data_IF_232488315409
#
_entry.id   IF_232488315409
#
_cell.length_a   1.000
_cell.length_b   1.000
_cell.length_c   1.000
_cell.angle_alpha   90.00
_cell.angle_beta   90.00
_cell.angle_gamma   90.00
#
_symmetry.space_group_name_H-M   'P 1'
#
loop_
_entity.id
_entity.type
_entity.pdbx_description
1 polymer ?
#
# COMPACT_ATOMS: atom_id res chain seq x y z
N UNK A 1 -4.08 -7.41 -18.10
CA UNK A 1 -3.88 -7.52 -16.73
C UNK A 1 -5.17 -6.35 -16.05
N UNK A 2 -4.47 -5.52 -15.87
CA UNK A 2 -5.46 -4.15 -15.53
C UNK A 2 -6.94 -4.31 -16.42
N UNK A 3 -6.44 -4.15 -17.42
CA UNK A 3 -7.95 -3.66 -18.45
C UNK A 3 -8.73 -5.05 -18.31
N UNK A 4 -8.51 -6.60 -18.48
CA UNK A 4 -9.03 -7.14 -17.89
C UNK A 4 -9.62 -7.92 -16.68
N UNK A 5 -9.31 -7.13 -15.76
CA UNK A 5 -9.89 -7.35 -14.15
C UNK A 5 -10.64 -6.24 -13.85
N UNK A 6 -10.95 -5.18 -14.43
CA UNK A 6 -11.13 -3.89 -13.84
C UNK A 6 -12.41 -3.34 -14.79
N UNK A 7 -13.44 -2.45 -14.50
CA UNK A 7 -14.06 -1.59 -15.34
C UNK A 7 -14.25 -1.02 -16.21
N UNK A 8 -12.49 -0.42 -16.71
CA UNK A 8 -11.88 0.34 -17.21
C UNK A 8 -12.10 -0.06 -18.87
N UNK A 9 -13.04 0.95 -19.89
CA UNK A 9 -13.31 0.35 -20.92
C UNK A 9 -11.53 1.02 -21.40
N UNK A 10 -11.57 -0.29 -22.47
CA UNK A 10 -10.59 -0.35 -23.31
C UNK A 10 -10.39 1.15 -24.01
N UNK A 11 -10.85 1.79 -24.13
CA UNK A 11 -10.13 3.09 -24.88
C UNK A 11 -9.79 3.85 -23.94
N UNK A 12 -9.33 3.61 -23.00
CA UNK A 12 -8.71 4.57 -22.06
C UNK A 12 -7.34 4.35 -22.25
N UNK A 13 -6.56 5.66 -22.64
CA UNK A 13 -5.05 6.08 -22.85
C UNK A 13 -4.20 5.44 -22.12
N UNK A 14 -3.47 4.24 -22.27
CA UNK A 14 -2.80 3.97 -21.19
C UNK A 14 -1.52 4.62 -20.94
N UNK A 15 -1.21 5.65 -21.06
CA UNK A 15 -0.58 7.02 -20.90
C UNK A 15 -1.38 7.70 -19.77
N UNK A 16 -2.26 7.70 -19.62
CA UNK A 16 -2.70 8.36 -18.54
C UNK A 16 -2.45 7.82 -17.02
N UNK A 17 -2.13 6.08 -17.30
CA UNK A 17 -2.88 5.29 -16.16
C UNK A 17 -1.00 5.00 -15.54
N UNK A 18 -0.19 5.24 -16.69
CA UNK A 18 1.41 5.27 -16.20
C UNK A 18 1.92 5.51 -15.00
N UNK A 19 1.64 7.19 -14.74
CA UNK A 19 1.72 7.50 -13.32
C UNK A 19 1.08 7.31 -12.33
N UNK A 20 -0.19 7.13 -12.50
CA UNK A 20 -0.94 6.39 -10.98
C UNK A 20 -0.68 5.02 -10.76
N UNK A 21 -0.24 3.89 -12.13
CA UNK A 21 0.80 3.00 -11.36
C UNK A 21 1.93 2.78 -10.79
N UNK A 22 2.35 4.40 -11.24
CA UNK A 22 4.05 4.47 -10.57
C UNK A 22 3.69 5.08 -9.14
N UNK A 23 2.63 6.03 -8.79
CA UNK A 23 2.32 6.27 -7.77
C UNK A 23 1.90 5.39 -6.58
N UNK A 24 1.20 4.60 -7.29
CA UNK A 24 0.53 3.38 -6.61
C UNK A 24 1.91 2.64 -6.08
N UNK A 25 2.63 1.78 -7.08
CA UNK A 25 3.73 1.61 -6.53
C UNK A 25 4.12 1.74 -5.43
N UNK A 26 5.11 3.11 -5.54
CA UNK A 26 6.14 4.14 -4.67
C UNK A 26 5.32 3.84 -2.98
N UNK A 27 4.17 4.12 -3.44
CA UNK A 27 3.16 5.13 -1.92
C UNK A 27 2.75 3.52 -1.28
N UNK A 28 1.95 2.89 -2.06
CA UNK A 28 1.24 1.41 -1.19
C UNK A 28 2.09 -0.07 -1.24
N UNK A 29 2.88 -0.37 -2.02
CA UNK A 29 3.47 -1.60 -2.43
C UNK A 29 5.34 -1.46 -1.93
N UNK A 30 5.12 -0.36 -1.87
CA UNK A 30 7.21 -0.41 -1.48
C UNK A 30 7.14 -0.27 0.30
N UNK A 31 6.21 0.25 1.01
CA UNK A 31 5.93 0.09 2.27
C UNK A 31 5.55 -1.12 2.86
N UNK A 32 4.80 -2.28 1.61
CA UNK A 32 4.49 -3.56 2.39
C UNK A 32 5.68 -4.78 2.06
N UNK A 33 6.03 -3.91 1.23
CA UNK A 33 7.45 -5.11 0.44
C UNK A 33 8.82 -5.01 1.23
N UNK A 34 9.23 -3.54 1.76
CA UNK A 34 9.82 -3.00 2.32
C UNK A 34 11.39 -3.25 1.11
N UNK A 35 12.68 -1.72 1.28
CA UNK A 35 13.13 -1.48 0.49
C UNK A 35 14.16 -2.47 -0.09
N UNK A 36 14.62 -3.44 0.73
CA UNK A 36 15.45 -4.44 0.39
C UNK A 36 14.88 -5.40 -0.79
N UNK A 37 13.44 -6.00 -0.19
CA UNK A 37 12.85 -7.30 -1.22
C UNK A 37 11.91 -6.18 -2.35
N UNK A 38 11.71 -4.80 -2.12
CA UNK A 38 11.21 -4.36 -3.59
C UNK A 38 12.56 -4.35 -4.30
N UNK A 39 14.25 -3.50 -3.85
CA UNK A 39 15.04 -3.90 -4.92
C UNK A 39 15.67 -4.82 -5.45
N UNK A 40 15.17 -6.31 -4.45
CA UNK A 40 16.00 -7.65 -5.21
C UNK A 40 14.78 -8.13 -5.86
N UNK A 41 13.33 -7.56 -5.97
CA UNK A 41 12.28 -7.97 -7.55
C UNK A 41 12.75 -6.90 -8.25
N UNK A 42 13.25 -6.38 -8.08
CA UNK A 42 13.13 -5.31 -9.43
C UNK A 42 14.34 -5.55 -9.55
N UNK A 43 15.42 -6.47 -9.66
CA UNK A 43 16.38 -6.60 -9.85
C UNK A 43 16.17 -8.25 -10.77
N UNK A 44 15.52 -9.06 -9.98
CA UNK A 44 15.23 -10.38 -10.74
C UNK A 44 13.91 -10.25 -11.91
N UNK A 45 13.18 -8.89 -11.98
CA UNK A 45 12.18 -8.74 -12.92
C UNK A 45 13.22 -8.44 -14.15
N UNK A 46 14.49 -7.34 -13.83
CA UNK A 46 15.39 -6.79 -15.14
C UNK A 46 16.34 -7.98 -15.56
N UNK A 47 16.67 -9.09 -14.65
CA UNK A 47 17.14 -9.83 -15.35
C UNK A 47 16.30 -11.52 -16.05
N UNK A 48 15.08 -11.09 -15.53
CA UNK A 48 14.05 -12.23 -15.92
C UNK A 48 14.85 -13.60 -15.51
N UNK A 49 14.68 -13.79 -14.34
CA UNK A 49 15.05 -14.91 -13.45
C UNK A 49 14.35 -15.06 -12.22
N UNK A 50 13.06 -14.40 -12.49
CA UNK A 50 12.24 -14.42 -11.29
C UNK A 50 11.19 -16.17 -11.21
N UNK A 51 11.95 -16.57 -10.55
CA UNK A 51 11.39 -18.16 -10.36
C UNK A 51 10.77 -18.42 -8.42
N UNK A 52 10.11 -19.46 -8.90
CA UNK A 52 9.44 -20.14 -7.35
C UNK A 52 9.01 -18.99 -6.64
N UNK A 53 9.36 -19.00 -5.43
CA UNK A 53 8.11 -18.14 -4.62
C UNK A 53 7.96 -16.95 -4.66
N UNK A 54 9.18 -16.28 -4.86
CA UNK A 54 9.18 -14.82 -5.70
C UNK A 54 7.92 -14.71 -6.67
N UNK A 55 8.02 -15.41 -7.50
CA UNK A 55 7.22 -15.35 -9.10
C UNK A 55 5.79 -15.48 -8.29
N UNK A 56 5.10 -16.39 -7.26
CA UNK A 56 3.67 -16.80 -6.63
C UNK A 56 3.71 -15.00 -5.82
N UNK A 57 4.42 -14.83 -5.06
CA UNK A 57 4.11 -13.58 -4.48
C UNK A 57 4.05 -12.57 -5.70
N UNK A 58 5.04 -12.14 -6.84
CA UNK A 58 4.29 -10.88 -7.93
C UNK A 58 3.19 -11.60 -8.59
N UNK A 59 3.25 -12.27 -9.08
CA UNK A 59 2.01 -12.82 -9.33
C UNK A 59 0.62 -12.81 -8.89
N UNK A 60 0.40 -13.57 -8.08
CA UNK A 60 -0.82 -13.87 -7.34
C UNK A 60 -0.84 -13.02 -5.99
N UNK A 61 -0.02 -12.07 -5.43
CA UNK A 61 0.08 -11.25 -4.21
C UNK A 61 -0.35 -9.50 -4.81
N UNK A 62 1.40 -9.48 -5.07
CA UNK A 62 1.76 -7.77 -5.38
C UNK A 62 0.64 -7.14 -7.01
N UNK A 63 0.34 -7.81 -7.61
CA UNK A 63 -0.49 -7.58 -8.82
C UNK A 63 -1.69 -7.28 -8.50
N UNK A 64 -2.38 -8.19 -8.05
CA UNK A 64 -4.04 -7.95 -7.29
C UNK A 64 -3.91 -6.45 -6.25
N UNK A 65 -2.97 -6.48 -5.55
CA UNK A 65 -3.03 -5.05 -4.90
C UNK A 65 -2.59 -3.78 -5.36
N UNK A 66 -1.85 -4.14 -6.47
CA UNK A 66 -1.52 -3.07 -7.39
C UNK A 66 -2.72 -2.59 -8.33
N UNK A 67 -3.05 -3.50 -8.78
CA UNK A 67 -4.47 -3.30 -9.55
C UNK A 67 -5.85 -2.20 -8.85
N UNK A 68 -5.98 -3.03 -7.35
CA UNK A 68 -6.73 -2.25 -6.53
C UNK A 68 -6.19 -0.97 -6.55
N UNK A 69 -5.19 -0.71 -5.96
CA UNK A 69 -5.01 0.60 -5.58
C UNK A 69 -4.96 1.53 -6.91
N UNK A 70 -4.54 0.97 -7.74
CA UNK A 70 -3.75 2.39 -8.79
C UNK A 70 -6.08 2.40 -9.55
N UNK A 71 -6.98 1.72 -9.01
CA UNK A 71 -8.14 2.20 -8.77
C UNK A 71 -8.87 2.99 -8.58
N UNK A 72 -7.67 3.33 -6.98
CA UNK A 72 -8.45 4.47 -5.65
C UNK A 72 -8.24 5.78 -6.83
N UNK A 73 -6.90 5.92 -6.88
CA UNK A 73 -6.51 7.05 -8.00
C UNK A 73 -6.92 7.28 -8.84
N UNK A 74 -7.12 6.11 -10.11
CA UNK A 74 -8.08 6.63 -11.41
C UNK A 74 -8.86 7.52 -11.22
N UNK A 75 -10.02 7.41 -10.65
CA UNK A 75 -11.07 8.27 -10.75
C UNK A 75 -11.32 9.23 -10.68
N UNK A 76 -9.94 10.24 -9.86
CA UNK A 76 -9.64 11.87 -9.65
C UNK A 76 -8.91 12.15 -10.81
N UNK A 77 -8.00 11.28 -11.33
CA UNK A 77 -6.95 11.43 -12.64
C UNK A 77 -7.94 11.34 -13.75
N UNK A 78 -8.71 10.71 -13.79
CA UNK A 78 -9.20 10.30 -15.03
C UNK A 78 -10.57 11.58 -15.39
N UNK A 79 -10.70 12.00 -14.17
CA UNK A 79 -12.03 13.21 -14.25
C UNK A 79 -11.97 14.49 -14.60
N UNK A 80 -10.20 15.02 -14.19
CA UNK A 80 -9.98 16.48 -14.20
C UNK A 80 -8.42 15.85 -15.14
N UNK A 81 -8.39 16.96 -16.25
CA UNK A 81 -7.58 17.29 -17.52
C UNK A 81 -6.71 18.70 -16.88
N UNK A 82 -5.66 18.86 -16.86
CA UNK A 82 -4.51 19.89 -16.73
C UNK A 82 -4.30 20.62 -18.42
N UNK A 83 -5.14 21.94 -18.78
CA UNK A 83 -4.63 22.42 -19.58
C UNK A 83 -4.17 23.81 -19.84
N UNK A 84 -3.03 23.84 -20.45
CA UNK A 84 -2.46 25.00 -20.52
C UNK A 84 -2.96 26.73 -19.83
N UNK A 85 -4.56 26.62 -19.34
CA UNK A 85 -5.62 27.71 -19.25
C UNK A 85 -5.83 27.28 -18.30
N UNK A 86 -5.74 26.60 -17.62
CA UNK A 86 -6.60 26.11 -16.28
C UNK A 86 -6.49 23.84 -16.00
N UNK A 87 -7.26 23.96 -15.41
CA UNK A 87 -8.02 22.38 -14.90
C UNK A 87 -9.46 22.51 -15.38
N UNK A 88 -9.62 21.47 -16.79
CA UNK A 88 -10.80 21.53 -17.21
C UNK A 88 -11.77 20.03 -16.76
N UNK A 89 -12.73 19.97 -16.29
CA UNK A 89 -13.27 18.72 -16.48
C UNK A 89 -13.96 18.21 -17.87
N UNK A 90 -13.65 17.32 -18.08
CA UNK A 90 -13.54 16.09 -18.95
C UNK A 90 -15.43 16.35 -19.21
N UNK A 91 -15.67 17.11 -20.04
CA UNK A 91 -17.70 17.60 -20.23
C UNK A 91 -17.68 16.47 -21.33
N UNK A 92 -18.30 15.94 -21.86
CA UNK A 92 -19.49 15.13 -22.48
C UNK A 92 -20.56 15.86 -23.18
N UNK A 93 -20.97 15.84 -24.52
CA UNK A 93 -21.77 16.99 -24.87
C UNK A 93 -23.18 16.72 -24.48
N UNK A 94 -23.06 15.11 -23.98
CA UNK A 94 -24.91 14.97 -23.90
C UNK A 94 -24.47 13.90 -22.56
N UNK A 95 -23.69 14.28 -21.23
CA UNK A 95 -23.52 13.28 -20.49
C UNK A 95 -23.14 13.73 -18.87
N UNK A 96 -24.21 13.23 -18.50
CA UNK A 96 -24.43 14.12 -17.02
C UNK A 96 -22.97 13.57 -16.46
N UNK A 97 -22.00 14.61 -15.70
CA UNK A 97 -21.00 13.77 -14.59
C UNK A 97 -21.04 13.37 -13.34
N UNK A 98 -20.48 12.31 -12.92
CA UNK A 98 -20.75 12.17 -11.30
C UNK A 98 -20.28 12.90 -10.49
N UNK A 99 -21.13 13.46 -9.76
CA UNK A 99 -20.36 14.54 -8.24
C UNK A 99 -19.05 13.87 -8.21
N UNK A 100 -18.31 15.01 -7.80
CA UNK A 100 -17.04 14.89 -6.81
C UNK A 100 -16.96 13.85 -6.06
N UNK A 101 -18.33 14.03 -4.52
CA UNK A 101 -19.00 13.10 -3.55
C UNK A 101 -18.73 11.84 -4.29
N UNK A 102 -19.48 11.41 -5.73
CA UNK A 102 -19.57 10.04 -5.95
C UNK A 102 -18.45 9.61 -6.51
N UNK A 103 -17.72 10.50 -7.16
CA UNK A 103 -15.76 9.66 -7.27
C UNK A 103 -15.54 9.47 -6.14
N UNK A 104 -15.51 10.53 -4.83
CA UNK A 104 -15.13 9.26 -3.85
C UNK A 104 -15.55 8.67 -3.07
N UNK A 105 -16.44 8.44 -3.12
CA UNK A 105 -17.59 7.60 -2.75
C UNK A 105 -16.92 5.98 -3.29
N UNK A 106 -17.12 6.05 -4.87
CA UNK A 106 -15.95 5.09 -5.63
C UNK A 106 -15.10 4.95 -5.86
N UNK A 107 -13.77 5.97 -5.42
CA UNK A 107 -12.87 5.63 -4.65
C UNK A 107 -12.31 4.85 -3.53
N UNK A 108 -13.27 4.94 -2.49
CA UNK A 108 -13.20 4.72 -1.27
C UNK A 108 -13.71 3.08 -1.11
N UNK A 109 -14.58 2.69 -1.96
CA UNK A 109 -14.89 1.17 -2.17
C UNK A 109 -13.93 0.89 -2.86
N UNK A 110 -13.04 1.36 -4.16
CA UNK A 110 -11.80 0.17 -4.05
C UNK A 110 -10.79 0.19 -3.35
N UNK A 111 -10.72 1.58 -2.47
CA UNK A 111 -9.55 1.30 -1.20
C UNK A 111 -10.03 0.61 -0.28
N UNK A 112 -11.35 0.10 0.44
CA UNK A 112 -11.57 -0.96 0.92
C UNK A 112 -11.10 -2.53 0.29
N UNK A 113 -11.58 -2.64 -0.90
CA UNK A 113 -10.74 -3.72 -1.61
C UNK A 113 -9.14 -3.92 -1.58
N UNK A 114 -9.01 -2.68 -2.04
CA UNK A 114 -7.06 -2.86 -2.17
C UNK A 114 -6.81 -3.23 -0.75
N UNK A 115 -7.02 -2.24 0.44
CA UNK A 115 -6.35 -2.94 2.01
C UNK A 115 -6.82 -4.40 2.28
N UNK A 116 -8.20 -4.71 1.61
CA UNK A 116 -8.31 -6.56 2.06
C UNK A 116 -7.20 -7.27 0.75
N UNK A 117 -6.60 -7.06 -0.06
CA UNK A 117 -5.96 -7.72 -0.82
C UNK A 117 -4.56 -7.38 -0.35
N UNK A 118 -4.06 -6.05 0.18
CA UNK A 118 -2.80 -5.72 1.08
C UNK A 118 -2.47 -6.47 2.23
N UNK A 119 -3.71 -6.78 2.86
CA UNK A 119 -3.51 -7.25 4.28
C UNK A 119 -3.35 -9.20 3.80
N UNK A 120 -3.98 -9.55 2.65
CA UNK A 120 -3.57 -10.99 2.15
C UNK A 120 -2.32 -10.81 1.82
N UNK A 121 -1.66 -10.17 1.07
CA UNK A 121 -0.02 -9.91 1.00
C UNK A 121 0.72 -9.76 1.82
N UNK A 122 0.31 -9.30 2.45
CA UNK A 122 1.32 -8.73 4.19
C UNK A 122 0.96 -10.54 5.14
N UNK A 123 -0.09 -11.38 5.43
CA UNK A 123 -0.47 -12.48 5.88
C UNK A 123 0.81 -13.62 5.31
N UNK A 124 0.87 -13.59 3.75
CA UNK A 124 1.45 -14.35 3.08
C UNK A 124 3.04 -13.80 3.10
N UNK A 125 3.67 -12.71 3.08
CA UNK A 125 4.95 -12.39 3.78
C UNK A 125 5.81 -12.67 4.87
N UNK A 126 4.79 -12.37 5.90
CA UNK A 126 4.78 -12.85 7.20
C UNK A 126 4.60 -14.74 7.27
N UNK A 127 3.74 -15.17 6.89
CA UNK A 127 3.91 -16.63 7.44
C UNK A 127 5.52 -17.18 6.35
N UNK A 128 5.48 -16.82 5.16
CA UNK A 128 7.19 -17.04 4.20
C UNK A 128 8.41 -16.50 4.61
N UNK A 129 8.35 -15.32 5.39
CA UNK A 129 9.06 -14.85 5.88
C UNK A 129 10.92 -14.90 6.09
N UNK A 130 10.81 -16.57 7.02
CA UNK A 130 11.87 -16.99 7.59
C UNK A 130 12.26 -17.65 6.35
N UNK A 131 11.77 -18.40 5.39
CA UNK A 131 12.23 -19.48 4.48
C UNK A 131 12.42 -18.94 3.38
N UNK A 132 11.39 -18.33 2.97
CA UNK A 132 12.15 -17.44 1.30
C UNK A 132 12.24 -16.07 1.14
N UNK A 133 12.01 -15.53 1.93
CA UNK A 133 12.35 -13.67 1.91
C UNK A 133 13.12 -13.24 2.98
N UNK A 134 14.35 -13.58 3.15
CA UNK A 134 15.36 -13.39 4.62
C UNK A 134 15.53 -11.69 4.08
N UNK A 135 15.41 -11.24 2.75
CA UNK A 135 15.32 -9.70 2.92
C UNK A 135 13.52 -8.80 3.78
N UNK A 136 13.34 -9.22 3.64
CA UNK A 136 11.70 -9.10 4.06
C UNK A 136 12.25 -8.80 5.76
N UNK A 137 13.11 -9.79 6.49
CA UNK A 137 12.89 -9.17 7.92
C UNK A 137 14.41 -8.38 7.94
N UNK A 138 15.32 -8.68 6.99
CA UNK A 138 16.42 -7.66 7.19
C UNK A 138 16.40 -6.37 6.01
N UNK A 139 15.67 -5.36 6.10
CA UNK A 139 15.53 -4.67 4.81
C UNK A 139 16.93 -3.67 4.75
N UNK A 140 17.61 -3.48 6.05
CA UNK A 140 18.72 -2.52 5.85
C UNK A 140 18.97 -1.85 7.25
N UNK A 141 19.99 -0.64 7.24
CA UNK A 141 19.72 0.15 8.45
C UNK A 141 19.97 1.50 7.46
N UNK A 142 19.59 2.10 6.53
CA UNK A 142 20.09 3.09 6.27
C UNK A 142 19.00 3.97 6.88
N UNK A 143 18.95 5.34 6.56
CA UNK A 143 18.06 6.33 7.20
C UNK A 143 16.68 6.35 6.41
N UNK A 144 17.23 6.35 4.85
CA UNK A 144 16.00 5.85 3.74
C UNK A 144 15.11 4.89 3.67
N UNK A 145 15.97 3.69 4.76
CA UNK A 145 15.35 2.37 4.44
C UNK A 145 14.15 2.55 4.96
N UNK A 146 12.84 2.33 4.30
CA UNK A 146 11.74 2.05 4.40
C UNK A 146 11.58 0.51 4.96
N UNK A 147 11.20 0.21 6.20
CA UNK A 147 10.85 -1.21 6.78
C UNK A 147 9.56 -0.85 6.25
N UNK A 148 9.38 -2.81 6.38
CA UNK A 148 7.89 -3.11 6.17
C UNK A 148 6.83 -2.92 7.42
N UNK A 149 5.94 -2.60 6.75
CA UNK A 149 4.69 -2.30 7.90
C UNK A 149 3.85 -3.66 8.24
N UNK A 150 3.86 -3.80 9.53
CA UNK A 150 3.42 -5.10 10.11
C UNK A 150 2.03 -5.09 10.51
N UNK A 151 1.30 -3.78 10.51
CA UNK A 151 0.04 -3.26 11.27
C UNK A 151 -1.37 -3.19 9.86
N UNK A 152 -2.07 -4.12 9.61
CA UNK A 152 -3.01 -3.80 9.00
C UNK A 152 -4.18 -3.17 8.76
N UNK A 153 -4.42 -3.00 10.04
CA UNK A 153 -5.86 -1.91 10.54
C UNK A 153 -5.51 -1.06 12.11
N UNK A 154 -5.68 0.25 11.74
CA UNK A 154 -5.64 1.45 12.70
C UNK A 154 -7.05 1.75 12.86
N UNK A 155 -7.32 0.61 14.08
CA UNK A 155 -8.83 1.34 14.35
C UNK A 155 -8.33 2.94 14.95
N UNK A 156 -9.33 3.96 14.52
CA UNK A 156 -8.93 5.12 15.51
C UNK A 156 -9.62 5.08 16.64
N UNK A 157 -10.58 4.08 17.43
CA UNK A 157 -10.72 4.27 18.44
C UNK A 157 -9.15 3.04 19.62
N UNK A 158 -8.89 4.30 19.92
CA UNK A 158 -8.02 4.63 20.91
C UNK A 158 -8.46 3.29 21.98
N UNK A 159 -7.93 1.99 22.87
CA UNK A 159 -8.56 1.25 23.51
C UNK A 159 -8.60 1.97 24.67
N UNK A 160 -7.12 2.44 24.67
CA UNK A 160 -5.97 2.45 25.80
C UNK A 160 -4.79 1.48 26.20
N UNK A 161 -3.62 2.15 26.13
CA UNK A 161 -2.93 1.32 26.27
C UNK A 161 -2.44 0.87 27.58
N UNK A 162 -3.08 -0.66 27.75
CA UNK A 162 -2.85 -1.19 28.88
C UNK A 162 -1.55 -1.66 28.71
N UNK A 163 -0.89 -0.48 29.01
CA UNK A 163 1.17 -0.90 30.40
C UNK A 163 0.62 -1.71 30.94
N UNK A 164 0.49 -3.29 30.92
CA UNK A 164 0.54 -4.23 31.20
C UNK A 164 1.71 -3.49 32.25
N UNK A 165 1.42 -3.32 33.71
CA UNK A 165 2.09 -2.34 34.73
C UNK A 165 3.55 -3.83 35.09
N UNK A 166 4.35 -4.13 34.85
CA UNK A 166 5.22 -5.32 35.60
C UNK A 166 4.94 -5.14 36.69
N UNK A 167 4.49 -5.89 37.37
CA UNK A 167 3.68 -5.44 38.84
C UNK A 167 4.64 -5.17 39.66
N UNK A 168 4.74 -4.04 39.70
CA UNK A 168 5.67 -3.07 40.79
C UNK A 168 4.93 -3.15 41.97
N UNK A 169 5.46 -4.44 42.89
CA UNK A 169 5.15 -4.98 43.92
C UNK A 169 4.87 -3.54 44.76
N UNK A 170 4.03 -3.43 46.06
CA UNK A 170 3.68 -2.73 46.47
C UNK A 170 4.70 -1.79 46.77
N UNK A 171 5.80 -2.64 47.29
CA UNK A 171 7.02 -2.00 47.73
C UNK A 171 7.23 -1.19 47.05
N UNK A 172 7.52 -1.14 46.06
CA UNK A 172 7.56 -0.19 44.87
C UNK A 172 7.18 1.38 45.32
N UNK A 173 6.18 1.54 46.20
CA UNK A 173 5.17 2.89 46.17
C UNK A 173 5.93 3.18 47.31
N UNK A 174 6.55 2.86 48.40
CA UNK A 174 7.58 3.51 49.73
C UNK A 174 8.52 3.48 49.36
N UNK A 175 9.59 2.70 48.73
CA UNK A 175 10.32 3.16 48.23
C UNK A 175 10.48 4.65 47.70
N UNK A 176 11.13 5.22 47.95
CA UNK A 176 10.74 6.97 47.10
C UNK A 176 12.35 6.59 46.65
N UNK A 177 12.42 6.52 44.97
CA UNK A 177 13.42 7.43 44.18
C UNK A 177 13.59 8.51 44.76
N UNK A 178 14.41 8.60 45.54
CA UNK A 178 15.47 9.87 45.61
C UNK A 178 16.27 9.57 44.52
N UNK A 179 15.99 10.71 43.96
CA UNK A 179 17.34 10.98 42.30
C UNK A 179 18.56 11.46 43.52
N UNK A 180 19.72 10.63 42.86
CA UNK A 180 21.06 10.65 43.44
C UNK A 180 21.08 12.30 42.79
N UNK A 181 22.12 12.80 43.85
CA UNK A 181 22.73 13.73 43.09
C UNK A 181 23.70 13.85 42.42
#
# INVERSE_FOLDING_TARGET
MIKDRTAIHGKIDPKLLYPDIKIAQDMYIHPLLGSALYTKLQSLISTNTIAGAYKTLLDDFVADCLVYYTLTDLPTTISYQFWNKGVVRKLGENTDLPSMSELVDLANKYKNRAEFYANRLRLYLRQNAAEYFPEYINPGNGIDTIVPDGRSYSCPVYLGNEDVKKDRGYESWYQGDKPNC
#
